data_IF_475187078289
#
_entry.id   IF_475187078289
#
_cell.length_a   1.000
_cell.length_b   1.000
_cell.length_c   1.000
_cell.angle_alpha   90.00
_cell.angle_beta   90.00
_cell.angle_gamma   90.00
#
_symmetry.space_group_name_H-M   'P 1'
#
loop_
_entity.id
_entity.type
_entity.pdbx_description
1 polymer ?
#
# COMPACT_ATOMS: atom_id res chain seq x y z
N UNK A 1 -24.49 1.28 -11.08
CA UNK A 1 -23.29 0.57 -12.10
C UNK A 1 -22.81 1.14 -13.26
N UNK A 2 -21.32 1.78 -13.50
CA UNK A 2 -21.70 1.83 -15.20
C UNK A 2 -21.45 1.30 -15.85
N UNK A 3 -21.84 1.31 -17.32
CA UNK A 3 -21.88 0.40 -18.27
C UNK A 3 -21.18 1.04 -19.30
N UNK A 4 -20.70 0.22 -20.25
CA UNK A 4 -20.12 0.62 -21.77
C UNK A 4 -20.30 -0.13 -22.51
N UNK A 5 -20.78 -0.29 -24.16
CA UNK A 5 -21.04 -1.37 -25.26
C UNK A 5 -19.71 -1.05 -25.91
N UNK A 6 -19.92 -2.11 -26.45
CA UNK A 6 -18.96 -2.43 -27.59
C UNK A 6 -18.95 -2.93 -28.81
N UNK A 7 -19.45 -2.82 -29.80
CA UNK A 7 -20.32 -3.26 -30.60
C UNK A 7 -19.25 -3.47 -32.33
N UNK A 8 -19.11 -5.32 -32.14
CA UNK A 8 -18.18 -6.14 -32.93
C UNK A 8 -18.69 -6.22 -34.42
N UNK A 9 -20.44 -6.10 -34.37
CA UNK A 9 -21.15 -6.29 -35.80
C UNK A 9 -20.75 -4.87 -36.51
N UNK A 10 -20.71 -4.94 -37.90
CA UNK A 10 -21.04 -4.25 -39.38
C UNK A 10 -22.32 -3.20 -39.41
N UNK A 11 -22.85 -2.58 -37.92
CA UNK A 11 -23.99 -2.09 -37.95
C UNK A 11 -24.11 -1.52 -37.20
N UNK A 12 -24.87 -0.20 -36.80
CA UNK A 12 -24.87 0.16 -35.77
C UNK A 12 -26.00 -0.35 -34.86
N UNK A 13 -26.16 -0.37 -33.91
CA UNK A 13 -26.77 -0.48 -32.37
C UNK A 13 -27.34 0.16 -31.86
N UNK A 14 -28.49 0.55 -31.43
CA UNK A 14 -29.32 1.24 -30.76
C UNK A 14 -29.79 0.63 -29.23
N UNK A 15 -29.15 0.96 -28.43
CA UNK A 15 -29.26 -0.10 -27.12
C UNK A 15 -30.12 0.62 -26.02
N UNK A 16 -31.64 0.38 -26.20
CA UNK A 16 -32.71 0.51 -24.95
C UNK A 16 -32.98 0.55 -23.39
N UNK A 17 -31.83 0.90 -22.57
CA UNK A 17 -32.01 0.27 -21.21
C UNK A 17 -33.10 0.97 -20.29
N UNK A 18 -34.67 0.31 -20.25
CA UNK A 18 -35.30 0.79 -19.95
C UNK A 18 -35.89 2.12 -20.04
N UNK A 19 -36.41 3.26 -19.51
CA UNK A 19 -37.38 4.32 -19.59
C UNK A 19 -36.48 5.45 -20.42
N UNK A 20 -35.04 5.59 -20.67
CA UNK A 20 -34.21 6.16 -20.92
C UNK A 20 -34.19 6.43 -22.23
N UNK A 21 -33.19 7.19 -23.12
CA UNK A 21 -33.12 7.56 -24.28
C UNK A 21 -31.73 6.31 -24.92
N UNK A 22 -32.00 6.12 -25.77
CA UNK A 22 -30.95 4.56 -26.77
C UNK A 22 -29.96 4.83 -26.73
N UNK A 23 -29.17 4.81 -26.12
CA UNK A 23 -27.52 4.33 -26.47
C UNK A 23 -27.14 3.70 -28.04
N UNK A 24 -26.47 5.08 -28.85
CA UNK A 24 -26.20 4.59 -30.03
C UNK A 24 -24.55 3.87 -29.83
N UNK A 25 -24.46 2.68 -30.28
CA UNK A 25 -23.28 2.26 -30.65
C UNK A 25 -22.65 2.06 -31.94
N UNK A 26 -21.60 2.58 -32.63
CA UNK A 26 -21.56 2.28 -34.05
C UNK A 26 -21.18 1.28 -34.36
N UNK A 27 -20.68 1.11 -35.74
CA UNK A 27 -20.84 0.00 -36.77
C UNK A 27 -18.71 -0.27 -36.30
N UNK A 28 -18.07 -1.52 -36.61
CA UNK A 28 -16.76 -1.62 -36.60
C UNK A 28 -15.92 -1.83 -35.40
N UNK A 29 -16.72 -1.79 -33.91
CA UNK A 29 -15.48 -2.20 -33.01
C UNK A 29 -16.09 -0.61 -32.37
N UNK A 30 -17.10 0.19 -32.79
CA UNK A 30 -17.41 1.49 -32.19
C UNK A 30 -17.84 1.10 -31.08
N UNK A 31 -17.89 2.14 -30.02
CA UNK A 31 -17.99 2.31 -28.98
C UNK A 31 -18.82 3.48 -27.88
N UNK A 32 -19.27 3.09 -27.02
CA UNK A 32 -20.59 3.51 -26.42
C UNK A 32 -20.20 4.65 -25.34
N UNK A 33 -21.08 5.60 -25.35
CA UNK A 33 -20.29 6.60 -24.23
C UNK A 33 -20.84 5.90 -22.77
N UNK A 34 -20.32 5.92 -21.71
CA UNK A 34 -20.64 5.15 -20.08
C UNK A 34 -21.93 5.95 -19.73
N UNK A 35 -22.80 4.63 -19.71
CA UNK A 35 -24.20 5.35 -18.56
C UNK A 35 -24.36 4.73 -17.49
N UNK A 36 -24.80 5.34 -16.71
CA UNK A 36 -24.86 5.03 -15.21
C UNK A 36 -26.42 4.31 -15.22
N UNK A 37 -26.57 3.23 -14.46
CA UNK A 37 -27.89 2.90 -14.43
C UNK A 37 -28.17 2.09 -12.76
N UNK A 38 -29.51 2.72 -12.15
CA UNK A 38 -29.19 1.84 -11.02
C UNK A 38 -29.19 0.20 -10.75
N UNK A 39 -28.91 0.15 -9.48
CA UNK A 39 -28.39 -1.44 -9.25
C UNK A 39 -29.73 -2.30 -9.26
N UNK A 40 -29.36 -3.38 -10.32
CA UNK A 40 -30.70 -4.36 -10.77
C UNK A 40 -30.78 -5.36 -11.55
N UNK A 41 -31.50 -6.29 -11.79
CA UNK A 41 -31.57 -6.91 -12.73
C UNK A 41 -31.72 -6.94 -14.27
N UNK A 42 -30.79 -7.17 -15.02
CA UNK A 42 -31.33 -6.47 -16.34
C UNK A 42 -31.37 -7.71 -17.82
N UNK A 43 -32.44 -8.77 -17.07
CA UNK A 43 -32.39 -10.12 -18.44
C UNK A 43 -32.83 -9.50 -19.61
N UNK A 44 -33.27 -8.44 -19.71
CA UNK A 44 -34.11 -8.59 -21.67
C UNK A 44 -33.84 -6.78 -21.82
N UNK A 45 -32.48 -6.59 -22.08
CA UNK A 45 -32.01 -5.24 -22.58
C UNK A 45 -32.48 -5.18 -24.27
N UNK A 46 -33.55 -4.37 -24.78
CA UNK A 46 -33.81 -4.15 -25.91
C UNK A 46 -32.47 -3.77 -26.69
N UNK A 47 -32.33 -4.11 -27.86
CA UNK A 47 -31.50 -3.78 -28.80
C UNK A 47 -31.59 -3.99 -30.33
N UNK A 48 -31.67 -2.83 -31.07
CA UNK A 48 -31.95 -2.52 -32.44
C UNK A 48 -31.11 -2.11 -33.04
N UNK A 49 -30.82 -2.91 -34.29
CA UNK A 49 -30.13 -2.93 -35.72
C UNK A 49 -31.23 -2.85 -36.56
N UNK A 50 -30.08 -2.30 -37.21
CA UNK A 50 -31.38 -1.98 -38.77
C UNK A 50 -32.14 -2.60 -39.10
N UNK A 51 -31.74 -3.81 -39.29
CA UNK A 51 -32.57 -4.67 -39.68
C UNK A 51 -33.49 -5.96 -39.14
N UNK A 52 -33.02 -6.24 -37.78
CA UNK A 52 -33.32 -7.23 -36.51
C UNK A 52 -33.63 -6.20 -35.22
N UNK A 53 -34.27 -6.96 -34.76
CA UNK A 53 -34.78 -6.63 -32.87
C UNK A 53 -34.18 -7.65 -32.29
N UNK A 54 -33.52 -7.66 -31.10
CA UNK A 54 -33.04 -8.86 -30.29
C UNK A 54 -33.11 -8.24 -29.15
N UNK A 55 -32.88 -9.17 -28.10
CA UNK A 55 -33.07 -8.72 -26.71
C UNK A 55 -31.46 -9.54 -25.97
N UNK A 56 -30.80 -8.51 -25.21
CA UNK A 56 -29.61 -9.35 -24.50
C UNK A 56 -29.95 -8.96 -22.90
N UNK A 57 -29.45 -10.29 -22.13
CA UNK A 57 -29.37 -10.59 -21.01
C UNK A 57 -27.73 -9.73 -20.31
N UNK A 58 -28.18 -9.03 -19.69
CA UNK A 58 -27.13 -8.30 -18.99
C UNK A 58 -26.69 -8.54 -17.77
N UNK A 59 -27.61 -9.70 -16.64
CA UNK A 59 -27.53 -9.92 -15.36
C UNK A 59 -27.78 -9.53 -14.57
N UNK A 60 -26.89 -9.49 -13.48
CA UNK A 60 -27.14 -8.60 -12.51
C UNK A 60 -25.98 -7.47 -12.72
N UNK A 61 -26.37 -6.69 -12.13
CA UNK A 61 -25.43 -5.03 -12.23
C UNK A 61 -25.61 -4.67 -10.71
N UNK A 62 -24.51 -5.08 -9.90
CA UNK A 62 -23.91 -4.80 -8.58
C UNK A 62 -23.62 -3.13 -8.63
N UNK A 63 -23.50 -2.40 -7.56
CA UNK A 63 -23.28 -1.15 -7.23
C UNK A 63 -21.73 -0.80 -7.81
N UNK A 64 -21.46 0.18 -8.04
CA UNK A 64 -19.72 0.98 -7.57
C UNK A 64 -19.38 0.33 -8.76
N UNK A 65 -19.75 -1.14 -9.68
CA UNK A 65 -18.93 -2.05 -10.72
C UNK A 65 -18.98 -0.97 -11.91
N UNK A 66 -18.37 -1.24 -12.98
CA UNK A 66 -17.86 -1.21 -14.01
C UNK A 66 -17.59 -2.21 -15.13
N UNK A 67 -19.31 -2.10 -16.02
CA UNK A 67 -19.16 -3.25 -17.26
C UNK A 67 -19.03 -2.56 -17.77
N UNK A 68 -17.80 -4.03 -18.96
CA UNK A 68 -17.81 -3.89 -20.51
C UNK A 68 -18.68 -4.57 -20.63
N UNK A 69 -19.60 -4.53 -22.04
CA UNK A 69 -20.44 -5.26 -22.81
C UNK A 69 -19.64 -5.20 -23.83
N UNK A 70 -19.09 -6.64 -24.65
CA UNK A 70 -19.10 -6.94 -26.04
C UNK A 70 -20.06 -7.26 -26.76
N UNK A 71 -20.65 -7.21 -27.60
CA UNK A 71 -21.66 -7.40 -28.76
C UNK A 71 -21.10 -8.15 -29.70
N UNK A 72 -21.27 -9.26 -30.01
CA UNK A 72 -20.37 -10.47 -31.03
C UNK A 72 -21.30 -11.23 -32.04
N UNK A 73 -21.55 -11.20 -33.04
CA UNK A 73 -22.72 -12.53 -33.76
C UNK A 73 -22.08 -13.66 -33.67
N UNK A 74 -21.97 -14.30 -32.94
CA UNK A 74 -21.77 -16.15 -32.80
C UNK A 74 -22.79 -16.49 -34.25
N UNK A 75 -22.14 -17.46 -35.13
CA UNK A 75 -22.42 -17.84 -36.40
C UNK A 75 -23.76 -19.00 -36.30
N UNK A 76 -24.34 -19.22 -35.04
CA UNK A 76 -25.56 -20.28 -35.33
C UNK A 76 -26.23 -19.67 -34.00
N UNK A 77 -26.36 -19.33 -33.21
CA UNK A 77 -27.32 -18.75 -32.19
C UNK A 77 -27.96 -17.16 -31.76
N UNK A 78 -27.32 -16.16 -33.07
CA UNK A 78 -27.36 -15.02 -33.11
C UNK A 78 -26.47 -13.66 -32.23
N UNK A 79 -26.79 -12.52 -32.21
CA UNK A 79 -26.00 -11.84 -31.36
C UNK A 79 -25.80 -12.35 -29.94
N UNK A 80 -24.42 -12.60 -29.29
CA UNK A 80 -24.23 -12.65 -27.92
C UNK A 80 -23.55 -11.07 -27.38
N UNK A 81 -23.70 -11.55 -26.15
CA UNK A 81 -23.26 -10.51 -25.14
C UNK A 81 -22.10 -11.27 -24.50
N UNK A 82 -20.85 -10.74 -24.55
CA UNK A 82 -19.74 -11.09 -23.57
C UNK A 82 -19.77 -10.05 -22.24
N UNK A 83 -19.88 -10.32 -20.97
CA UNK A 83 -19.61 -9.45 -20.13
C UNK A 83 -18.56 -9.34 -19.58
N UNK A 84 -17.33 -8.25 -19.74
CA UNK A 84 -16.35 -8.22 -19.27
C UNK A 84 -16.45 -7.06 -18.06
N UNK A 85 -16.19 -7.57 -16.46
CA UNK A 85 -16.05 -6.97 -15.70
C UNK A 85 -14.43 -5.74 -15.42
N UNK A 86 -14.55 -4.88 -16.29
CA UNK A 86 -13.43 -3.87 -15.96
C UNK A 86 -12.95 -3.19 -14.53
N UNK A 87 -13.92 -3.05 -13.61
CA UNK A 87 -13.95 -2.67 -12.34
C UNK A 87 -14.52 -3.78 -11.09
N UNK A 88 -14.15 -4.26 -10.67
CA UNK A 88 -14.99 -5.48 -9.58
C UNK A 88 -16.05 -4.33 -8.67
N UNK A 89 -17.14 -4.86 -8.26
CA UNK A 89 -17.90 -3.83 -7.63
C UNK A 89 -17.32 -3.34 -6.52
N UNK A 90 -17.40 -2.61 -5.23
CA UNK A 90 -17.36 -1.82 -4.42
C UNK A 90 -17.62 -2.34 -3.47
N UNK A 91 -17.48 -3.82 -3.16
CA UNK A 91 -17.33 -4.11 -2.24
C UNK A 91 -16.87 -3.70 -0.80
N UNK A 92 -15.93 -3.14 -1.13
CA UNK A 92 -15.24 -3.03 0.23
C UNK A 92 -15.48 -1.11 0.20
N UNK A 93 -16.22 -0.72 1.66
CA UNK A 93 -16.15 0.27 2.14
C UNK A 93 -14.47 0.99 1.97
N UNK A 94 -14.34 1.93 2.14
CA UNK A 94 -13.29 2.60 2.34
C UNK A 94 -13.07 3.10 3.65
N UNK A 95 -13.63 3.01 4.79
CA UNK A 95 -13.84 3.00 5.82
C UNK A 95 -12.88 1.69 6.32
N UNK A 96 -13.05 0.57 5.92
CA UNK A 96 -12.52 -0.15 6.06
C UNK A 96 -11.01 -0.53 6.34
N UNK A 97 -10.49 0.28 5.70
CA UNK A 97 -8.83 0.42 5.35
C UNK A 97 -8.54 1.45 6.96
N UNK A 98 -9.34 1.83 7.19
CA UNK A 98 -8.66 3.09 8.21
C UNK A 98 -8.19 2.38 9.91
N UNK A 99 -8.89 1.39 10.03
CA UNK A 99 -8.25 0.46 11.05
C UNK A 99 -7.21 0.35 10.58
N UNK A 100 -6.60 -0.62 9.43
CA UNK A 100 -5.57 -1.01 9.13
C UNK A 100 -4.16 0.45 9.66
N UNK A 101 -4.41 1.51 8.59
CA UNK A 101 -4.00 2.74 8.54
C UNK A 101 -3.55 2.98 9.98
N UNK A 102 -4.63 3.26 10.84
CA UNK A 102 -4.50 3.89 12.21
C UNK A 102 -3.55 2.60 12.92
N UNK A 103 -3.87 1.76 12.70
CA UNK A 103 -2.82 0.25 13.38
C UNK A 103 -1.80 0.64 13.33
N UNK A 104 -0.82 0.24 11.91
CA UNK A 104 0.04 0.24 11.56
C UNK A 104 0.85 2.22 11.68
N UNK A 105 0.44 3.17 12.05
CA UNK A 105 0.97 4.33 12.09
C UNK A 105 1.48 4.51 13.36
N UNK A 106 0.40 3.93 14.21
CA UNK A 106 0.08 3.87 15.94
C UNK A 106 1.48 2.91 16.06
N UNK A 107 1.81 1.90 15.41
CA UNK A 107 3.17 0.95 15.87
C UNK A 107 4.48 1.50 15.47
N UNK A 108 4.38 2.10 14.47
CA UNK A 108 5.61 2.85 13.77
C UNK A 108 6.10 4.09 14.90
N UNK A 109 4.47 4.86 15.26
CA UNK A 109 5.03 5.93 16.30
C UNK A 109 5.63 5.10 17.72
N UNK A 110 5.26 4.07 17.64
CA UNK A 110 5.50 3.47 19.32
C UNK A 110 6.99 2.74 19.05
N UNK A 111 7.22 2.16 18.12
CA UNK A 111 8.43 1.82 17.43
C UNK A 111 9.38 2.33 17.30
N UNK A 112 9.48 3.46 16.44
CA UNK A 112 10.77 4.27 15.73
C UNK A 112 10.75 5.57 16.98
N UNK A 113 9.84 5.74 17.24
CA UNK A 113 9.87 6.90 18.95
C UNK A 113 10.42 6.58 19.79
N UNK A 114 9.80 6.02 20.09
CA UNK A 114 10.39 5.34 22.03
C UNK A 114 11.91 3.79 21.60
N UNK A 115 11.92 3.90 20.42
CA UNK A 115 13.62 3.00 20.58
C UNK A 115 14.31 3.89 19.84
N UNK A 116 14.07 5.10 19.49
CA UNK A 116 14.88 6.18 19.35
C UNK A 116 15.40 7.36 20.61
N UNK A 117 14.27 7.26 21.51
CA UNK A 117 14.38 8.12 22.72
C UNK A 117 15.13 7.28 23.69
N UNK A 118 15.04 5.86 24.01
CA UNK A 118 15.53 5.11 24.29
C UNK A 118 17.16 4.84 24.44
N UNK A 119 17.72 5.29 22.91
CA UNK A 119 18.80 4.89 22.63
C UNK A 119 19.41 6.09 22.74
N UNK A 120 18.31 7.24 22.27
CA UNK A 120 19.00 8.75 22.81
C UNK A 120 19.50 9.01 24.64
N UNK A 121 19.10 8.23 25.17
CA UNK A 121 19.08 8.10 27.00
C UNK A 121 19.68 7.62 27.36
N UNK A 122 20.49 7.22 26.84
CA UNK A 122 21.63 5.66 27.32
C UNK A 122 22.92 5.57 25.73
N UNK A 123 23.19 7.13 25.26
CA UNK A 123 24.60 7.19 24.51
C UNK A 123 24.36 9.04 24.49
N UNK A 124 25.90 8.69 24.46
CA UNK A 124 26.93 9.89 24.96
C UNK A 124 26.61 10.63 23.77
N UNK A 125 26.51 12.34 24.36
CA UNK A 125 26.06 13.34 23.14
C UNK A 125 26.58 13.38 22.05
N UNK A 126 28.02 12.56 21.26
CA UNK A 126 28.57 12.58 20.07
C UNK A 126 28.01 11.45 19.20
N UNK A 127 27.10 10.45 19.99
CA UNK A 127 27.28 9.40 19.26
C UNK A 127 25.42 9.39 18.41
N UNK A 128 24.64 10.37 18.88
CA UNK A 128 23.36 10.47 18.51
C UNK A 128 23.26 10.46 16.85
N UNK A 129 23.94 11.19 16.03
CA UNK A 129 24.25 10.78 14.39
C UNK A 129 24.33 9.51 13.78
N UNK A 130 25.08 8.90 14.38
CA UNK A 130 25.60 7.37 14.05
C UNK A 130 24.03 6.17 14.81
N UNK A 131 23.80 6.91 16.06
CA UNK A 131 22.53 5.95 15.89
C UNK A 131 21.13 5.98 14.99
N UNK A 132 21.11 7.20 14.30
CA UNK A 132 20.17 7.89 13.58
C UNK A 132 20.80 6.86 12.06
N UNK A 133 22.02 6.73 11.83
CA UNK A 133 22.45 6.15 10.33
C UNK A 133 21.81 5.12 10.43
N UNK A 134 22.30 4.23 11.47
CA UNK A 134 22.39 3.46 11.85
C UNK A 134 20.91 2.34 11.59
N UNK A 135 19.89 3.19 12.04
CA UNK A 135 18.51 3.41 12.18
C UNK A 135 17.96 3.20 10.77
N UNK A 136 18.52 4.35 9.82
CA UNK A 136 17.88 4.60 8.55
C UNK A 136 18.69 3.38 7.94
N UNK A 137 19.97 2.93 8.14
CA UNK A 137 20.49 1.82 7.87
C UNK A 137 19.57 0.54 7.84
N UNK A 138 19.09 0.11 8.89
CA UNK A 138 18.07 -1.25 8.97
C UNK A 138 16.90 -0.80 8.21
N UNK A 139 16.03 0.30 8.27
CA UNK A 139 14.92 0.79 7.18
C UNK A 139 15.69 0.28 5.77
N UNK A 140 16.93 1.27 5.43
CA UNK A 140 17.13 0.66 3.78
C UNK A 140 17.60 -1.08 3.55
N UNK A 141 17.89 -1.89 4.65
CA UNK A 141 18.22 -3.37 4.32
C UNK A 141 16.76 -3.95 4.55
N UNK A 142 15.88 -3.54 5.30
CA UNK A 142 14.38 -4.17 5.31
C UNK A 142 13.87 -3.86 4.26
N UNK A 143 14.08 -2.56 3.28
CA UNK A 143 13.49 -1.91 1.68
C UNK A 143 14.18 -3.35 0.94
N UNK A 144 15.24 -3.42 1.02
CA UNK A 144 16.07 -4.20 0.38
C UNK A 144 15.69 -6.04 0.04
N UNK A 145 15.33 -6.17 1.42
CA UNK A 145 14.81 -7.48 1.48
C UNK A 145 12.97 -7.53 1.06
N UNK A 146 12.17 -6.63 0.85
CA UNK A 146 10.71 -6.62 0.30
C UNK A 146 11.30 -6.55 -0.74
N UNK A 147 11.77 -5.96 -1.36
CA UNK A 147 12.32 -5.71 -3.12
C UNK A 147 12.83 -6.88 -3.45
N UNK A 148 13.68 -8.02 -2.79
CA UNK A 148 14.11 -8.64 -3.70
C UNK A 148 12.82 -10.33 -3.55
N UNK A 149 12.04 -10.42 -2.49
CA UNK A 149 11.25 -11.10 -2.13
C UNK A 149 10.04 -10.86 -3.46
N UNK A 150 9.95 -9.94 -3.24
CA UNK A 150 8.47 -9.07 -4.11
C UNK A 150 9.13 -9.36 -5.74
N UNK A 151 10.50 -9.61 -6.47
CA UNK A 151 11.35 -9.63 -7.57
C UNK A 151 11.08 -11.16 -7.56
N UNK A 152 11.33 -12.30 -6.82
CA UNK A 152 11.56 -13.50 -6.55
C UNK A 152 10.23 -14.18 -6.85
N UNK A 153 9.07 -13.61 -5.72
CA UNK A 153 7.89 -13.81 -5.92
C UNK A 153 6.99 -13.97 -7.30
N UNK A 154 6.95 -14.90 -7.98
CA UNK A 154 6.07 -15.47 -8.81
C UNK A 154 4.58 -16.22 -8.44
N UNK A 155 4.76 -16.03 -7.49
CA UNK A 155 3.26 -16.53 -6.07
C UNK A 155 2.62 -16.52 -5.91
N UNK A 156 1.42 -17.39 -6.17
CA UNK A 156 0.11 -16.87 -5.45
C UNK A 156 -0.02 -16.42 -3.99
N UNK A 157 -1.03 -14.98 -4.24
CA UNK A 157 -0.98 -13.60 -3.36
C UNK A 157 -1.36 -14.43 -1.72
N UNK A 158 -1.91 -15.34 -1.70
CA UNK A 158 -1.87 -16.19 -0.15
C UNK A 158 -0.55 -16.34 0.42
N UNK A 159 0.08 -16.51 -0.63
CA UNK A 159 1.75 -17.24 -0.16
C UNK A 159 2.44 -16.05 0.36
N UNK A 160 2.87 -14.91 -0.21
CA UNK A 160 3.33 -13.69 0.00
C UNK A 160 3.06 -13.11 1.17
N UNK A 161 1.97 -13.55 1.70
CA UNK A 161 1.30 -12.92 2.75
C UNK A 161 1.97 -13.90 4.18
N UNK A 162 2.22 -15.13 3.62
CA UNK A 162 2.59 -16.42 4.93
C UNK A 162 4.11 -15.94 4.77
N UNK A 163 4.43 -15.40 3.73
CA UNK A 163 6.42 -15.57 3.77
C UNK A 163 6.64 -14.29 4.58
N UNK A 164 5.57 -13.09 4.22
CA UNK A 164 6.34 -11.78 5.10
C UNK A 164 5.62 -11.77 6.16
N UNK A 165 4.77 -12.71 6.79
CA UNK A 165 4.84 -13.09 8.02
C UNK A 165 5.55 -13.73 8.75
N UNK A 166 6.04 -15.23 8.02
CA UNK A 166 7.16 -15.72 9.05
C UNK A 166 8.62 -14.85 8.77
N UNK A 167 9.18 -13.65 8.15
CA UNK A 167 9.78 -13.23 7.86
C UNK A 167 10.04 -11.93 8.88
N UNK A 168 8.77 -11.59 9.35
CA UNK A 168 8.39 -10.34 10.71
C UNK A 168 8.96 -11.67 11.56
N UNK A 169 8.03 -12.35 11.75
CA UNK A 169 8.30 -13.14 13.10
C UNK A 169 9.40 -13.56 13.35
N UNK A 170 10.30 -13.82 12.23
CA UNK A 170 11.88 -14.22 12.80
C UNK A 170 12.80 -12.96 13.04
N UNK A 171 12.49 -11.92 12.41
CA UNK A 171 12.87 -10.20 13.13
C UNK A 171 12.38 -10.29 14.25
N UNK A 172 11.27 -10.49 14.43
CA UNK A 172 10.77 -10.31 16.01
C UNK A 172 11.95 -11.13 16.94
N UNK A 173 11.99 -12.11 16.75
CA UNK A 173 12.95 -13.16 17.49
C UNK A 173 13.91 -12.98 17.26
N UNK A 174 14.53 -11.99 16.32
CA UNK A 174 16.46 -11.68 16.58
C UNK A 174 16.47 -10.32 17.84
N UNK A 175 15.07 -9.25 17.40
CA UNK A 175 15.09 -8.57 18.44
C UNK A 175 15.09 -8.95 19.65
N UNK A 176 13.91 -9.83 19.89
CA UNK A 176 13.65 -10.47 21.48
C UNK A 176 14.78 -10.99 22.27
N UNK A 177 15.83 -11.98 21.61
CA UNK A 177 16.88 -13.04 21.96
C UNK A 177 17.75 -11.37 21.61
N UNK A 178 18.13 -10.20 21.34
CA UNK A 178 19.04 -9.13 21.30
C UNK A 178 18.63 -8.06 22.26
N UNK A 179 17.23 -8.13 22.46
CA UNK A 179 17.12 -7.04 23.70
C UNK A 179 16.96 -8.07 25.07
N UNK A 180 17.00 -9.47 25.27
CA UNK A 180 16.81 -10.15 26.34
C UNK A 180 18.46 -10.65 26.50
N UNK A 181 19.80 -10.31 25.89
CA UNK A 181 20.91 -9.89 26.20
C UNK A 181 21.67 -8.52 26.52
N UNK A 182 20.43 -7.65 26.27
CA UNK A 182 20.81 -6.22 26.76
C UNK A 182 21.54 -5.71 27.97
N UNK A 183 22.09 -5.45 28.17
CA UNK A 183 22.89 -5.18 29.36
C UNK A 183 22.59 -3.66 29.21
N UNK A 184 21.71 -3.02 30.54
CA UNK A 184 21.57 -1.66 30.91
C UNK A 184 22.95 -1.35 31.15
N UNK A 185 23.69 -0.09 30.23
CA UNK A 185 24.14 0.71 31.15
C UNK A 185 23.94 1.44 31.51
N UNK A 186 24.85 1.67 33.17
CA UNK A 186 24.36 2.66 33.52
C UNK A 186 24.81 4.20 33.82
N UNK A 187 24.42 5.19 33.50
CA UNK A 187 24.47 6.50 33.08
C UNK A 187 25.37 7.03 34.08
N UNK A 188 26.03 6.40 35.24
CA UNK A 188 26.51 7.17 36.14
C UNK A 188 28.01 7.09 35.92
N UNK A 189 28.53 5.88 35.04
CA UNK A 189 30.10 5.77 34.03
C UNK A 189 30.29 6.25 33.27
N UNK A 190 29.21 7.31 32.35
CA UNK A 190 29.19 8.48 31.55
C UNK A 190 29.71 9.70 31.41
N UNK A 191 29.48 9.84 32.91
CA UNK A 191 29.99 11.61 33.60
C UNK A 191 31.15 11.36 34.12
N UNK A 192 31.82 10.45 34.49
CA UNK A 192 33.16 10.29 34.95
C UNK A 192 34.38 10.88 33.98
N UNK A 193 34.19 10.70 32.57
CA UNK A 193 35.78 10.97 32.24
C UNK A 193 35.56 12.72 31.69
N UNK A 194 34.36 12.89 31.39
CA UNK A 194 34.51 14.21 31.36
C UNK A 194 34.81 15.79 32.26
N UNK A 195 34.35 14.64 33.72
CA UNK A 195 34.76 15.54 34.90
C UNK A 195 35.98 15.52 35.30
N UNK A 196 36.52 14.54 35.05
CA UNK A 196 38.17 14.18 35.54
C UNK A 196 39.41 14.73 34.79
N UNK A 197 38.85 15.20 33.04
CA UNK A 197 39.27 15.81 32.41
C UNK A 197 39.56 16.98 32.64
N UNK A 198 38.13 17.89 32.90
CA UNK A 198 38.45 19.39 33.21
C UNK A 198 38.99 19.29 34.53
N UNK A 199 39.02 18.65 35.41
CA UNK A 199 39.66 18.96 36.84
C UNK A 199 40.86 18.83 36.72
N UNK A 200 41.59 17.47 35.60
CA UNK A 200 43.22 17.65 35.52
C UNK A 200 43.36 18.98 34.49
N UNK A 201 42.78 19.40 33.73
CA UNK A 201 43.32 20.70 32.80
C UNK A 201 43.25 21.84 33.85
N UNK A 202 42.42 21.96 34.71
CA UNK A 202 42.11 23.01 36.06
C UNK A 202 43.52 23.05 36.72
N UNK A 203 43.81 21.85 37.44
CA UNK A 203 44.55 21.23 38.33
C UNK A 203 46.00 21.17 38.04
N UNK A 204 46.41 21.18 36.09
CA UNK A 204 47.54 21.70 35.39
C UNK A 204 47.96 23.10 35.41
N UNK A 205 46.60 24.13 35.20
CA UNK A 205 46.95 25.27 34.92
C UNK A 205 47.27 26.29 35.85
N UNK A 206 46.19 25.73 37.39
CA UNK A 206 46.83 26.44 38.50
C UNK A 206 48.63 26.15 38.57
N UNK A 207 48.99 24.94 39.03
CA UNK A 207 50.67 25.08 38.78
C UNK A 207 50.93 25.74 37.89
N UNK A 208 50.87 25.83 36.76
CA UNK A 208 51.70 26.51 36.16
C UNK A 208 51.70 27.73 35.76
N UNK A 209 51.06 28.32 36.30
CA UNK A 209 50.42 30.24 37.11
C UNK A 209 51.24 30.31 38.15
N UNK A 210 51.50 29.81 39.24
CA UNK A 210 52.05 29.76 40.38
C UNK A 210 53.60 29.33 40.11
N UNK A 211 54.17 28.64 39.15
CA UNK A 211 55.24 28.67 38.46
C UNK A 211 55.86 29.83 38.02
N UNK A 212 55.10 30.37 37.27
CA UNK A 212 55.53 32.12 36.42
C UNK A 212 55.46 32.70 37.18
N UNK A 213 54.81 32.95 38.50
CA UNK A 213 54.90 33.96 39.35
C UNK A 213 56.07 34.17 40.37
N UNK A 214 56.72 33.52 40.69
CA UNK A 214 58.00 33.26 41.49
C UNK A 214 59.47 33.44 40.71
N UNK A 215 58.98 34.73 40.09
CA UNK A 215 60.70 35.07 39.74
C UNK A 215 60.67 36.60 39.85
#
# INVERSE_FOLDING_TARGET
STLRFINTLHKDVNISLGTDAPLNVGEDYGVSAYRTVPRGEYPAVHCKTEDKDFSLNLGLLEFGASYVFVISNITSQGPQVWKTEDIPANELSIAWQLPQYALVTAAEVMFSVTGLEFSYSQAPSSMKSVLQAAWLLTVAVGNIIVLVVAQFSGLVQWAEFILFSCLLLMVCLIFSIMGYYYVPVNSEDIHEPADKQITQIQGNMINLETKSTKL
#
